data_IF_391418029574
#
_entry.id   IF_391418029574
#
_cell.length_a   1.000
_cell.length_b   1.000
_cell.length_c   1.000
_cell.angle_alpha   90.00
_cell.angle_beta   90.00
_cell.angle_gamma   90.00
#
_symmetry.space_group_name_H-M   'P 1'
#
loop_
_entity.id
_entity.type
_entity.pdbx_description
1 polymer ?
#
# COMPACT_ATOMS: atom_id res chain seq x y z
N UNK A 1 7.97 -26.72 -44.13
CA UNK A 1 7.95 -27.54 -43.51
C UNK A 1 7.75 -26.65 -42.45
N UNK A 2 6.71 -25.94 -42.01
CA UNK A 2 6.46 -24.84 -40.76
C UNK A 2 5.60 -25.53 -39.50
N UNK A 3 6.49 -25.99 -38.57
CA UNK A 3 6.15 -26.35 -37.33
C UNK A 3 5.68 -25.00 -36.97
N UNK A 4 4.09 -24.55 -36.58
CA UNK A 4 3.52 -23.52 -35.89
C UNK A 4 3.65 -24.68 -34.60
N UNK A 5 4.79 -23.62 -33.53
CA UNK A 5 4.49 -23.63 -32.34
C UNK A 5 3.35 -23.30 -31.73
N UNK A 6 2.47 -23.67 -31.64
CA UNK A 6 1.60 -23.59 -30.96
C UNK A 6 1.63 -23.81 -29.54
N UNK A 7 2.32 -22.66 -28.88
CA UNK A 7 1.84 -22.79 -27.38
C UNK A 7 0.91 -22.49 -27.07
N UNK A 8 0.24 -23.53 -26.23
CA UNK A 8 -1.00 -23.99 -26.16
C UNK A 8 -1.12 -22.91 -24.71
N UNK A 9 -2.25 -22.31 -25.33
CA UNK A 9 -3.01 -21.22 -24.70
C UNK A 9 -3.63 -21.42 -23.15
N UNK A 10 -3.73 -22.84 -23.40
CA UNK A 10 -4.76 -23.32 -22.14
C UNK A 10 -3.46 -23.76 -20.96
N UNK A 11 -2.35 -23.82 -21.27
CA UNK A 11 -1.54 -24.26 -20.28
C UNK A 11 -0.92 -22.53 -19.86
N UNK A 12 -0.79 -21.39 -21.20
CA UNK A 12 -0.63 -19.75 -20.21
C UNK A 12 -1.73 -19.68 -19.35
N UNK A 13 -2.91 -20.12 -19.52
CA UNK A 13 -4.26 -19.78 -18.66
C UNK A 13 -4.15 -20.72 -17.43
N UNK A 14 -3.41 -22.10 -17.30
CA UNK A 14 -3.19 -22.75 -16.19
C UNK A 14 -1.95 -21.84 -15.48
N UNK A 15 -1.24 -21.51 -16.00
CA UNK A 15 -0.15 -20.53 -15.15
C UNK A 15 0.25 -19.39 -14.71
N UNK A 16 -1.52 -18.77 -14.68
CA UNK A 16 -2.03 -17.77 -14.58
C UNK A 16 -3.06 -18.74 -13.67
N UNK A 17 -2.48 -19.50 -12.49
CA UNK A 17 -2.73 -19.49 -11.34
C UNK A 17 -2.90 -18.37 -10.55
N UNK A 18 -4.34 -17.90 -10.20
CA UNK A 18 -4.87 -16.34 -9.29
C UNK A 18 -3.72 -16.56 -8.34
N UNK A 19 -2.56 -15.67 -7.68
CA UNK A 19 -2.33 -15.68 -7.09
C UNK A 19 -3.22 -15.31 -5.97
N UNK A 20 -3.49 -15.29 -4.32
CA UNK A 20 -4.35 -14.55 -3.79
C UNK A 20 -3.82 -13.30 -3.57
N UNK A 21 -5.02 -12.56 -3.68
CA UNK A 21 -4.33 -10.63 -3.21
C UNK A 21 -3.38 -10.98 -2.05
N UNK A 22 -3.73 -11.50 -0.97
CA UNK A 22 -3.03 -11.80 0.48
C UNK A 22 -1.60 -12.00 0.63
N UNK A 23 -1.58 -13.26 -0.59
CA UNK A 23 0.18 -13.99 -1.19
C UNK A 23 0.23 -13.37 -2.12
N UNK A 24 0.00 -12.13 -3.21
CA UNK A 24 0.76 -11.30 -4.14
C UNK A 24 1.25 -10.22 -3.39
N UNK A 25 0.45 -9.77 -1.71
CA UNK A 25 1.20 -8.68 -1.09
C UNK A 25 2.49 -9.03 -0.46
N UNK A 26 2.50 -10.61 0.01
CA UNK A 26 3.10 -11.36 1.26
C UNK A 26 4.24 -11.38 -0.02
N UNK A 27 4.61 -11.69 -1.43
CA UNK A 27 5.19 -12.17 -2.10
C UNK A 27 6.29 -11.26 -2.25
N UNK A 28 5.40 -9.56 -2.31
CA UNK A 28 6.17 -8.11 -2.94
C UNK A 28 6.56 -7.49 -1.91
N UNK A 29 6.30 -7.56 -0.61
CA UNK A 29 6.40 -7.21 0.48
C UNK A 29 8.00 -7.88 0.75
N UNK A 30 7.89 -9.53 0.65
CA UNK A 30 9.48 -9.92 0.95
C UNK A 30 10.34 -9.61 0.12
N UNK A 31 10.66 -8.83 -1.36
CA UNK A 31 10.97 -8.72 -2.05
C UNK A 31 11.46 -7.35 -1.60
N UNK A 32 10.65 -6.58 -1.33
CA UNK A 32 10.74 -5.32 -0.89
C UNK A 32 11.71 -5.30 0.32
N UNK A 33 11.94 -6.31 1.32
CA UNK A 33 12.08 -6.40 2.37
C UNK A 33 14.01 -6.65 2.68
N UNK A 34 14.06 -7.50 1.35
CA UNK A 34 15.34 -8.21 1.03
C UNK A 34 16.02 -7.28 0.77
N UNK A 35 16.17 -5.66 0.46
CA UNK A 35 16.92 -4.99 0.01
C UNK A 35 16.90 -3.64 0.98
N UNK A 36 15.31 -3.92 1.48
CA UNK A 36 15.44 -2.17 2.32
C UNK A 36 15.88 -2.82 3.81
N UNK A 37 16.05 -4.04 4.09
CA UNK A 37 16.65 -4.53 5.95
C UNK A 37 18.01 -4.60 5.71
N UNK A 38 18.01 -3.99 6.68
CA UNK A 38 17.62 -3.71 8.25
C UNK A 38 16.97 -2.49 8.64
N UNK A 39 16.70 -1.87 7.57
CA UNK A 39 16.58 -0.25 8.14
C UNK A 39 14.99 -0.27 7.70
N UNK A 40 14.28 -1.10 7.31
CA UNK A 40 12.34 -1.02 7.47
C UNK A 40 12.08 -2.51 7.48
N UNK A 41 10.70 -2.25 8.55
CA UNK A 41 9.71 -3.34 8.62
C UNK A 41 8.53 -2.92 8.26
N UNK A 42 7.90 -4.03 6.94
CA UNK A 42 6.54 -4.33 6.57
C UNK A 42 6.06 -5.51 7.75
N UNK A 43 4.57 -4.92 8.10
CA UNK A 43 3.61 -5.59 8.71
C UNK A 43 2.39 -5.76 7.72
N UNK A 44 2.02 -6.38 7.63
CA UNK A 44 0.59 -7.14 6.97
C UNK A 44 -0.81 -7.65 7.59
N UNK A 45 -1.49 -7.06 7.12
CA UNK A 45 -2.91 -7.68 8.00
C UNK A 45 -4.40 -6.89 6.57
N UNK A 46 -5.27 -7.68 6.93
CA UNK A 46 -6.39 -7.59 6.39
C UNK A 46 -7.13 -7.34 7.08
N UNK A 47 -8.16 -6.03 7.17
CA UNK A 47 -8.85 -5.17 7.57
C UNK A 47 -10.27 -5.63 7.52
N UNK A 48 -11.21 -6.80 7.99
CA UNK A 48 -12.37 -7.09 7.64
C UNK A 48 -13.75 -6.32 7.58
N UNK A 49 -13.46 -5.28 8.63
CA UNK A 49 -14.27 -3.92 8.81
C UNK A 49 -14.72 -3.59 7.39
N UNK A 50 -13.54 -2.99 6.86
CA UNK A 50 -13.54 -2.28 5.65
C UNK A 50 -13.03 -2.84 4.23
N UNK A 51 -12.91 -4.26 4.61
CA UNK A 51 -12.53 -4.76 3.60
C UNK A 51 -11.17 -4.88 2.79
N UNK A 52 -10.42 -3.86 3.54
CA UNK A 52 -9.11 -3.41 3.16
C UNK A 52 -7.57 -4.29 3.53
N UNK A 53 -6.88 -4.16 2.44
CA UNK A 53 -5.20 -4.76 2.85
C UNK A 53 -4.68 -3.91 3.39
N UNK A 54 -3.88 -3.74 4.95
CA UNK A 54 -3.43 -2.73 5.33
C UNK A 54 -2.02 -3.16 5.81
N UNK A 55 -1.11 -2.15 5.02
CA UNK A 55 0.48 -2.42 4.78
C UNK A 55 0.94 -0.94 6.17
N UNK A 56 1.86 -1.27 7.28
CA UNK A 56 2.63 -0.55 7.67
C UNK A 56 3.83 -0.90 7.24
N UNK A 57 4.36 0.33 7.14
CA UNK A 57 6.12 0.58 6.63
C UNK A 57 6.62 1.44 8.04
N UNK A 58 7.29 0.58 8.54
CA UNK A 58 8.40 1.16 9.64
C UNK A 58 9.47 1.04 9.36
N UNK A 59 10.04 2.44 8.86
CA UNK A 59 11.32 2.71 9.64
C UNK A 59 12.40 2.21 10.79
N UNK A 60 13.42 1.76 10.95
CA UNK A 60 14.02 1.65 12.21
C UNK A 60 15.04 2.56 12.50
N UNK A 61 15.60 3.45 11.66
CA UNK A 61 16.55 3.91 10.98
C UNK A 61 16.37 5.06 10.43
N UNK A 62 17.11 6.44 10.42
CA UNK A 62 16.96 7.32 9.08
C UNK A 62 17.40 6.08 7.56
N UNK A 63 16.35 5.78 7.09
CA UNK A 63 16.70 5.21 5.70
C UNK A 63 16.79 6.49 4.95
N UNK A 64 17.83 6.56 4.27
CA UNK A 64 18.56 7.93 3.49
C UNK A 64 18.26 7.59 2.14
N UNK A 65 17.29 6.57 1.79
CA UNK A 65 16.34 6.54 -0.01
C UNK A 65 14.94 6.37 0.58
N UNK A 66 14.19 7.06 0.81
CA UNK A 66 13.11 6.80 1.19
C UNK A 66 12.04 7.46 -0.06
N UNK A 67 13.16 8.16 -0.71
CA UNK A 67 12.23 7.76 -2.26
C UNK A 67 12.15 6.42 -2.91
N UNK A 68 13.16 5.90 -3.27
CA UNK A 68 13.19 4.38 -3.47
C UNK A 68 12.26 3.32 -3.15
N UNK A 69 12.08 3.75 -1.70
CA UNK A 69 11.03 2.78 -1.16
C UNK A 69 10.16 3.41 -1.36
N UNK A 70 10.07 4.41 -1.74
CA UNK A 70 8.26 5.01 -1.93
C UNK A 70 7.46 4.88 -3.66
N UNK A 71 8.54 5.00 -4.50
CA UNK A 71 8.46 4.55 -5.64
C UNK A 71 7.90 3.06 -5.71
N UNK A 72 8.77 2.44 -5.39
CA UNK A 72 8.69 0.89 -5.27
C UNK A 72 7.09 0.43 -4.26
N UNK A 73 6.97 0.66 -3.21
CA UNK A 73 5.43 0.85 -3.28
C UNK A 73 4.23 1.54 -3.82
N UNK A 74 4.30 2.49 -4.24
CA UNK A 74 3.97 2.58 -5.35
C UNK A 74 3.28 1.75 -6.46
N UNK A 75 4.56 1.62 -6.86
CA UNK A 75 4.36 0.59 -7.95
C UNK A 75 3.66 -0.57 -7.56
N UNK A 76 4.13 -1.09 -6.92
CA UNK A 76 3.73 -2.33 -6.16
C UNK A 76 2.09 -2.13 -6.09
N UNK A 77 1.36 -1.00 -5.65
CA UNK A 77 0.33 -0.30 -5.03
C UNK A 77 -0.78 -0.33 -6.73
N UNK A 78 0.05 0.26 -7.75
CA UNK A 78 -0.51 0.08 -9.10
C UNK A 78 -0.73 -1.27 -9.65
N UNK A 79 0.05 -1.61 -9.81
CA UNK A 79 0.36 -3.85 -9.91
C UNK A 79 -0.75 -4.43 -9.54
N UNK A 80 -0.91 -4.29 -8.06
CA UNK A 80 -1.76 -4.80 -7.53
C UNK A 80 -3.36 -4.56 -7.93
N UNK A 81 -3.70 -2.80 -8.03
CA UNK A 81 -4.62 -2.68 -8.26
C UNK A 81 -5.62 -3.16 -9.94
N UNK A 82 -4.32 -2.99 -10.66
CA UNK A 82 -4.57 -3.05 -12.13
C UNK A 82 -5.13 -5.16 -12.14
N UNK A 83 -4.25 -5.66 -10.96
CA UNK A 83 -4.43 -7.26 -11.01
C UNK A 83 -5.56 -7.34 -9.86
N UNK A 84 -6.46 -7.02 -8.87
CA UNK A 84 -7.20 -7.10 -8.54
C UNK A 84 -7.82 -5.86 -8.52
N UNK A 85 -9.32 -5.58 -9.11
CA UNK A 85 -9.53 -4.61 -9.48
C UNK A 85 -10.69 -4.27 -8.30
N UNK A 86 -11.19 -4.84 -7.76
CA UNK A 86 -11.94 -5.45 -6.83
C UNK A 86 -11.55 -5.20 -5.53
N UNK A 87 -10.25 -5.00 -4.86
CA UNK A 87 -9.68 -5.76 -3.74
C UNK A 87 -9.29 -3.51 -3.15
N UNK A 88 -9.39 -3.10 -2.24
CA UNK A 88 -8.13 -2.33 -1.35
C UNK A 88 -7.04 -2.66 -1.05
N UNK A 89 -6.24 -1.71 -1.40
CA UNK A 89 -4.76 -1.72 -0.56
C UNK A 89 -4.91 -0.63 -0.02
N UNK A 90 -3.63 0.12 1.33
CA UNK A 90 -3.63 0.94 1.75
C UNK A 90 -1.96 0.69 2.71
N UNK A 91 -1.42 2.02 2.48
CA UNK A 91 0.05 2.15 2.79
C UNK A 91 0.32 2.74 3.92
N UNK A 92 0.32 2.60 5.13
CA UNK A 92 0.51 3.58 6.54
C UNK A 92 2.22 3.17 6.84
N UNK A 93 2.77 4.76 7.03
CA UNK A 93 3.80 4.94 7.05
C UNK A 93 4.48 6.22 8.09
N UNK A 94 5.06 6.08 9.16
CA UNK A 94 5.62 6.70 9.88
C UNK A 94 6.55 8.31 9.58
N UNK A 95 7.04 7.57 8.94
CA UNK A 95 8.04 9.44 7.68
C UNK A 95 7.66 9.41 6.30
N UNK A 96 6.32 9.46 6.22
CA UNK A 96 5.86 9.53 4.71
C UNK A 96 6.30 10.62 3.83
N UNK A 97 7.13 10.20 2.92
CA UNK A 97 7.51 11.48 2.09
C UNK A 97 6.90 11.99 1.07
N UNK A 98 5.49 11.51 1.52
CA UNK A 98 4.18 12.31 0.73
C UNK A 98 4.01 13.64 1.40
N UNK A 99 4.87 14.03 0.89
CA UNK A 99 4.55 15.86 0.57
C UNK A 99 3.51 15.58 -0.16
N UNK A 100 2.20 15.95 0.80
CA UNK A 100 1.14 16.66 -0.44
C UNK A 100 1.57 17.44 -0.98
N UNK A 101 2.09 17.40 -2.13
CA UNK A 101 2.64 18.70 -2.80
C UNK A 101 1.11 19.62 -3.47
N UNK A 102 0.99 20.38 -2.47
CA UNK A 102 -0.26 21.10 -2.06
C UNK A 102 -1.67 20.47 -1.98
N UNK A 103 -1.63 20.16 -0.69
CA UNK A 103 -2.63 20.38 -0.12
C UNK A 103 -2.78 21.25 1.17
N UNK A 104 -3.77 22.28 0.65
CA UNK A 104 -4.10 23.50 2.09
C UNK A 104 -5.14 22.69 3.01
N UNK A 105 -4.94 22.37 4.06
CA UNK A 105 -5.81 21.29 5.18
C UNK A 105 -6.37 22.64 5.82
N UNK A 106 -7.41 23.55 5.55
CA UNK A 106 -8.40 24.79 5.52
C UNK A 106 -9.33 24.34 6.56
N UNK A 107 -8.84 23.60 7.71
CA UNK A 107 -9.66 23.73 9.14
C UNK A 107 -10.08 24.73 9.49
N UNK A 108 -10.78 25.66 8.70
CA UNK A 108 -11.71 26.97 9.49
C UNK A 108 -12.31 26.29 10.85
N UNK A 109 -11.64 26.52 11.91
CA UNK A 109 -12.58 26.76 13.40
C UNK A 109 -13.60 27.51 12.92
N UNK A 110 -14.83 27.99 12.67
CA UNK A 110 -16.07 28.23 12.84
C UNK A 110 -15.69 28.41 14.51
N UNK A 111 -15.53 29.66 15.19
CA UNK A 111 -15.83 29.62 16.46
C UNK A 111 -17.08 29.79 16.86
N UNK A 112 -17.15 28.30 17.91
CA UNK A 112 -18.67 28.41 18.67
C UNK A 112 -18.79 29.87 18.99
N UNK A 113 -19.85 30.36 18.43
CA UNK A 113 -20.15 31.82 19.28
C UNK A 113 -20.67 31.47 20.85
N UNK A 114 -19.76 31.41 21.65
CA UNK A 114 -19.73 31.72 22.88
C UNK A 114 -20.82 32.14 23.51
N UNK A 115 -22.17 32.26 23.38
CA UNK A 115 -23.01 32.47 24.96
C UNK A 115 -22.69 31.36 25.89
N UNK A 116 -21.52 31.74 26.53
CA UNK A 116 -21.58 30.20 27.87
C UNK A 116 -22.86 30.79 28.39
N UNK A 117 -23.29 29.26 29.40
CA UNK A 117 -22.92 29.07 30.71
C UNK A 117 -22.16 28.49 31.00
N UNK A 118 -21.20 28.16 31.66
CA UNK A 118 -21.35 27.45 33.27
C UNK A 118 -20.99 26.33 32.84
N UNK A 119 -19.61 26.00 33.78
CA UNK A 119 -18.82 24.69 34.31
C UNK A 119 -20.16 23.71 35.05
N UNK A 120 -19.92 22.78 34.93
CA UNK A 120 -20.79 21.47 36.01
C UNK A 120 -19.29 20.38 36.51
N UNK A 121 -19.35 20.27 37.53
CA UNK A 121 -18.06 19.84 38.51
C UNK A 121 -17.71 18.47 38.03
#
# INVERSE_FOLDING_TARGET
>A
MDKKCTVNDSLFKKMLQIMSPATYIKNSLTQLASWSSPHTCFKYGFDESIKTHVIEITPKNEFYHAELLTEAWVNMSLAFMAQYPTEDIVFITADSPLALARYQFAYTHQPATSSSPACFE
#
